data_IF_020549723738
#
_entry.id   IF_020549723738
#
_cell.length_a   1.000
_cell.length_b   1.000
_cell.length_c   1.000
_cell.angle_alpha   90.00
_cell.angle_beta   90.00
_cell.angle_gamma   90.00
#
_symmetry.space_group_name_H-M   'P 1'
#
loop_
_entity.id
_entity.type
_entity.pdbx_description
1 polymer ?
#
# COMPACT_ATOMS: atom_id res chain seq x y z
N UNK A 1 0.50 11.53 6.52
CA UNK A 1 -0.78 11.21 5.70
C UNK A 1 -0.41 10.40 4.60
N UNK A 2 -1.16 9.34 4.15
CA UNK A 2 -1.29 8.76 2.62
C UNK A 2 -2.21 7.99 2.43
N UNK A 3 -2.36 7.62 1.32
CA UNK A 3 -3.70 7.43 0.13
C UNK A 3 -3.08 7.13 -1.23
N UNK A 4 -3.73 7.26 -2.08
CA UNK A 4 -3.45 7.39 -3.59
C UNK A 4 -3.64 9.04 -4.23
N UNK A 5 -2.86 9.05 -5.18
CA UNK A 5 -2.96 10.32 -6.09
C UNK A 5 -4.01 10.07 -7.72
N UNK A 6 -4.66 10.43 -7.94
CA UNK A 6 -4.37 10.03 -10.16
C UNK A 6 -3.31 10.76 -10.48
N UNK A 7 -2.43 10.24 -11.16
CA UNK A 7 -1.34 10.70 -11.57
C UNK A 7 -1.53 11.11 -12.72
N UNK A 8 -2.21 10.05 -13.75
CA UNK A 8 -2.51 10.24 -15.24
C UNK A 8 -3.63 9.19 -16.06
N UNK A 9 -3.98 9.71 -16.66
CA UNK A 9 -5.03 8.71 -17.24
C UNK A 9 -4.69 8.00 -18.03
N UNK A 10 -4.59 6.11 -18.04
CA UNK A 10 -4.31 5.04 -18.54
C UNK A 10 -5.37 3.86 -18.86
N UNK A 11 -5.36 3.54 -19.96
CA UNK A 11 -6.40 2.57 -20.42
C UNK A 11 -6.44 0.92 -19.87
N UNK A 12 -5.10 0.72 -19.20
CA UNK A 12 -5.22 -0.53 -18.18
C UNK A 12 -5.73 0.23 -16.87
N UNK A 13 -6.14 1.38 -16.24
CA UNK A 13 -6.45 1.83 -15.14
C UNK A 13 -5.79 1.60 -13.72
N UNK A 14 -4.00 1.80 -14.37
CA UNK A 14 -3.18 2.07 -13.43
C UNK A 14 -2.75 3.15 -13.21
N UNK A 15 -3.66 4.48 -13.40
CA UNK A 15 -3.17 5.67 -13.48
C UNK A 15 -3.35 6.59 -12.28
N UNK A 16 -3.32 5.37 -11.20
CA UNK A 16 -3.24 5.78 -9.43
C UNK A 16 -1.63 5.63 -8.65
N UNK A 17 -0.91 6.26 -8.14
CA UNK A 17 0.35 6.29 -7.67
C UNK A 17 -0.13 6.18 -6.41
N UNK A 18 0.59 5.96 -5.00
CA UNK A 18 0.90 6.13 -3.89
C UNK A 18 1.03 7.63 -3.37
N UNK A 19 0.32 8.24 -2.35
CA UNK A 19 0.75 9.86 -1.76
C UNK A 19 1.39 9.43 -0.84
N UNK A 20 1.98 10.44 -0.50
CA UNK A 20 2.68 10.83 1.21
C UNK A 20 3.01 11.98 1.01
N UNK A 21 2.43 12.14 2.55
CA UNK A 21 2.15 13.57 2.61
C UNK A 21 3.38 14.04 4.68
N UNK A 22 4.16 14.35 4.66
CA UNK A 22 4.65 14.67 5.77
C UNK A 22 4.77 16.03 6.23
N UNK A 23 4.18 16.38 7.10
CA UNK A 23 3.61 17.60 7.72
C UNK A 23 4.27 17.65 9.45
N UNK A 24 5.40 18.78 9.49
CA UNK A 24 5.82 18.98 10.60
C UNK A 24 5.14 19.58 11.44
N UNK A 25 4.85 19.64 13.12
CA UNK A 25 3.85 20.10 13.48
C UNK A 25 4.13 21.64 13.98
N UNK A 26 5.95 21.70 13.92
CA UNK A 26 6.15 22.91 13.87
C UNK A 26 6.29 24.11 13.07
N UNK A 27 6.34 23.63 11.67
CA UNK A 27 6.55 24.35 10.82
C UNK A 27 5.41 24.39 9.85
N UNK A 28 4.58 25.40 9.87
CA UNK A 28 3.07 25.48 9.62
C UNK A 28 3.10 25.46 7.84
N UNK A 29 3.91 24.85 6.97
CA UNK A 29 4.03 24.71 6.07
C UNK A 29 4.16 23.35 5.74
N UNK A 30 3.17 22.42 5.12
CA UNK A 30 3.64 21.17 4.68
C UNK A 30 4.97 20.92 3.74
N UNK A 31 5.66 19.92 3.74
CA UNK A 31 6.64 19.92 2.75
C UNK A 31 5.92 19.12 1.16
N UNK A 32 6.68 19.21 0.46
CA UNK A 32 6.59 18.73 -0.76
C UNK A 32 5.92 17.50 -0.87
N UNK A 33 4.61 17.71 -1.65
CA UNK A 33 3.53 16.16 -1.37
C UNK A 33 4.75 15.28 -2.76
N UNK A 34 4.61 13.91 -1.41
CA UNK A 34 6.06 13.09 -2.51
C UNK A 34 4.63 12.08 -3.35
N UNK A 35 5.10 11.52 -4.28
CA UNK A 35 3.86 10.49 -5.79
C UNK A 35 4.98 9.27 -5.02
N UNK A 36 4.82 8.36 -4.87
CA UNK A 36 5.18 7.31 -4.19
C UNK A 36 4.61 6.23 -5.65
N UNK A 37 5.68 5.85 -6.40
CA UNK A 37 5.95 5.27 -7.49
C UNK A 37 6.76 4.10 -7.01
N UNK A 38 6.61 3.01 -6.49
CA UNK A 38 7.66 1.74 -6.16
C UNK A 38 6.89 0.72 -7.26
N UNK A 39 5.56 0.79 -7.77
CA UNK A 39 5.13 -0.40 -8.84
C UNK A 39 3.86 0.87 -9.54
N UNK A 40 3.20 0.26 -10.53
CA UNK A 40 1.85 0.50 -11.19
C UNK A 40 0.90 0.53 -9.82
N UNK A 41 0.05 1.14 -9.92
CA UNK A 41 -1.50 1.23 -8.78
C UNK A 41 -1.19 1.85 -7.77
N UNK A 42 0.21 2.00 -7.06
CA UNK A 42 0.55 1.61 -5.68
C UNK A 42 -0.72 2.73 -5.00
N UNK A 43 -0.83 2.06 -3.24
CA UNK A 43 -1.92 2.59 -2.92
C UNK A 43 -1.14 2.89 -1.36
N UNK A 44 -1.22 3.64 -0.59
CA UNK A 44 -0.49 3.63 0.88
C UNK A 44 -2.17 3.87 1.78
N UNK A 45 -1.85 3.07 2.80
CA UNK A 45 -2.87 2.82 3.72
C UNK A 45 -2.37 3.33 5.32
N UNK A 46 -1.12 3.14 5.46
CA UNK A 46 -0.33 3.08 6.72
C UNK A 46 0.74 3.72 6.86
N UNK A 47 1.27 3.94 8.05
CA UNK A 47 3.09 4.11 7.96
C UNK A 47 3.27 4.22 9.60
N UNK A 48 4.76 3.97 9.42
CA UNK A 48 5.01 3.85 11.08
C UNK A 48 6.68 4.56 11.02
N UNK A 49 6.99 5.72 11.90
CA UNK A 49 8.91 6.04 11.40
C UNK A 49 10.00 5.03 12.62
N UNK A 50 10.65 5.12 11.75
CA UNK A 50 11.56 4.04 12.58
C UNK A 50 12.45 4.62 13.40
N UNK A 51 13.13 4.06 14.39
CA UNK A 51 14.01 4.64 15.14
C UNK A 51 15.05 5.76 14.59
N UNK A 52 15.65 5.67 13.12
CA UNK A 52 16.72 6.57 12.48
C UNK A 52 15.90 7.69 11.73
N UNK A 53 14.39 7.46 12.57
CA UNK A 53 13.39 8.55 11.61
C UNK A 53 13.22 8.56 10.11
N UNK A 54 13.13 7.40 9.68
CA UNK A 54 12.92 6.98 8.61
C UNK A 54 11.40 6.45 8.64
N UNK A 55 10.66 6.53 7.28
CA UNK A 55 9.38 6.24 7.38
C UNK A 55 9.01 4.41 6.57
N UNK A 56 8.23 3.85 7.36
CA UNK A 56 7.81 2.68 6.91
C UNK A 56 6.32 3.05 6.34
N UNK A 57 6.36 2.74 4.92
CA UNK A 57 4.46 2.93 4.53
C UNK A 57 4.20 1.40 3.71
N UNK A 58 3.13 1.29 4.27
CA UNK A 58 2.70 0.02 4.05
C UNK A 58 1.31 0.11 3.39
N UNK A 59 1.00 -0.85 2.23
CA UNK A 59 -0.46 -0.62 1.60
C UNK A 59 -0.32 -2.22 0.27
N UNK A 60 -0.53 -1.31 -0.94
CA UNK A 60 -1.02 -2.13 -2.27
C UNK A 60 -0.09 -1.70 -3.22
N UNK A 61 0.40 -2.50 -4.48
CA UNK A 61 0.77 -2.33 -5.37
C UNK A 61 0.20 -3.07 -6.24
N UNK A 62 -0.40 -2.48 -7.39
CA UNK A 62 -0.79 -3.03 -8.39
C UNK A 62 -2.54 -3.23 -8.48
N UNK A 63 -3.03 -2.33 -7.45
CA UNK A 63 -4.23 -1.68 -7.58
C UNK A 63 -4.84 -1.09 -8.61
N UNK A 64 -5.57 -1.75 -9.64
CA UNK A 64 -5.93 -1.13 -10.85
C UNK A 64 -7.61 -0.86 -10.60
N UNK A 65 -8.15 -0.52 -11.01
CA UNK A 65 -9.68 0.25 -10.92
C UNK A 65 -10.03 0.36 -12.66
N UNK A 66 -10.97 -0.04 -12.83
CA UNK A 66 -11.68 0.47 -14.03
C UNK A 66 -11.51 1.85 -14.72
N UNK A 67 -11.13 2.84 -15.31
CA UNK A 67 -11.09 3.80 -15.56
C UNK A 67 -12.39 4.87 -15.70
N UNK A 68 -13.03 3.85 -16.46
CA UNK A 68 -14.57 4.36 -16.49
C UNK A 68 -15.93 3.88 -15.50
N UNK A 69 -15.36 3.23 -14.26
CA UNK A 69 -15.96 2.57 -13.10
C UNK A 69 -15.40 2.36 -11.91
N UNK A 70 -16.33 1.26 -11.40
CA UNK A 70 -16.16 1.02 -9.99
C UNK A 70 -15.04 -0.49 -9.43
N UNK A 71 -15.36 -1.07 -11.24
CA UNK A 71 -14.71 -2.23 -11.16
C UNK A 71 -13.04 -2.27 -10.69
N UNK A 72 -12.72 -3.44 -9.77
CA UNK A 72 -11.27 -3.25 -8.67
C UNK A 72 -11.11 -4.71 -9.37
N UNK A 73 -9.84 -4.82 -9.95
CA UNK A 73 -8.95 -5.87 -9.73
C UNK A 73 -8.59 -6.60 -9.29
N UNK A 74 -7.90 -8.02 -8.86
CA UNK A 74 -7.38 -8.82 -7.74
C UNK A 74 -6.06 -9.12 -7.89
N UNK A 75 -5.51 -8.25 -8.35
CA UNK A 75 -3.74 -8.42 -9.23
C UNK A 75 -3.25 -7.64 -7.99
N UNK A 76 -3.69 -7.30 -7.01
CA UNK A 76 -2.98 -6.92 -5.91
C UNK A 76 -2.04 -6.93 -4.84
N UNK A 77 -0.86 -6.68 -4.91
CA UNK A 77 0.15 -7.23 -4.21
C UNK A 77 0.39 -6.35 -2.93
N UNK A 78 1.45 -7.09 -1.85
CA UNK A 78 1.49 -6.07 -0.75
C UNK A 78 2.19 -5.22 -0.98
N UNK A 79 2.17 -4.04 -0.52
CA UNK A 79 3.54 -3.20 -0.45
C UNK A 79 4.16 -2.95 0.46
N UNK A 80 5.11 -3.03 0.95
CA UNK A 80 5.57 -2.69 1.87
C UNK A 80 7.37 -1.45 1.76
N UNK A 81 6.82 0.10 1.69
CA UNK A 81 8.15 1.24 1.11
C UNK A 81 8.91 1.43 2.29
N UNK A 82 9.99 1.34 2.50
CA UNK A 82 11.17 2.01 2.97
C UNK A 82 11.49 3.87 2.73
N UNK A 83 11.34 4.64 3.51
CA UNK A 83 11.15 6.07 3.01
C UNK A 83 11.97 6.82 3.75
N UNK A 84 12.72 8.18 3.37
CA UNK A 84 13.38 8.84 4.34
C UNK A 84 12.38 9.77 5.09
N UNK A 85 13.11 10.39 5.79
CA UNK A 85 12.52 11.40 6.57
C UNK A 85 11.61 12.38 5.92
N UNK A 86 12.03 12.91 4.52
CA UNK A 86 11.28 13.58 3.82
C UNK A 86 9.93 12.68 2.90
N UNK A 87 9.94 11.72 3.10
CA UNK A 87 9.17 10.77 2.61
C UNK A 87 9.56 10.33 1.16
N UNK A 88 10.53 10.68 0.72
CA UNK A 88 11.42 10.29 -0.56
C UNK A 88 11.16 8.56 -0.29
N UNK A 89 11.12 7.94 -1.53
CA UNK A 89 11.57 6.36 -1.96
C UNK A 89 13.04 6.47 -1.64
N UNK A 90 13.16 5.37 -0.83
CA UNK A 90 14.82 4.20 -0.70
C UNK A 90 14.58 3.09 -1.11
N UNK A 91 13.61 2.23 -0.72
CA UNK A 91 13.53 1.01 -1.11
C UNK A 91 12.38 -0.17 -1.01
N UNK A 92 12.10 -0.90 -1.31
CA UNK A 92 10.91 -1.77 -1.41
C UNK A 92 11.08 -2.83 -0.17
N UNK A 93 10.22 -3.34 0.59
CA UNK A 93 10.74 -4.36 1.68
C UNK A 93 9.62 -5.74 0.83
N UNK A 94 10.49 -7.02 1.00
CA UNK A 94 9.78 -8.18 0.33
C UNK A 94 8.67 -8.34 1.44
N UNK A 95 7.73 -8.57 0.98
CA UNK A 95 6.32 -9.31 1.73
C UNK A 95 6.05 -10.32 1.23
N UNK A 96 5.37 -11.58 1.56
CA UNK A 96 5.05 -12.85 1.07
C UNK A 96 3.17 -12.42 0.67
N UNK A 97 3.30 -12.44 -1.13
CA UNK A 97 1.58 -12.81 -1.06
C UNK A 97 1.29 -13.89 -0.87
N UNK A 98 -0.38 -13.25 -0.67
CA UNK A 98 -1.55 -14.61 -0.95
C UNK A 98 -1.89 -14.44 -2.53
N UNK A 99 -2.79 -15.67 -2.34
CA UNK A 99 -3.62 -15.63 -3.82
C UNK A 99 -3.96 -14.88 -4.96
N UNK A 100 -4.32 -14.14 -3.92
CA UNK A 100 -5.36 -12.71 -4.68
C UNK A 100 -5.14 -11.50 -3.69
N UNK A 101 -5.57 -10.19 -4.33
CA UNK A 101 -6.05 -9.27 -4.00
C UNK A 101 -5.09 -8.46 -2.62
N UNK A 102 -4.30 -8.62 -2.10
CA UNK A 102 -3.40 -8.24 -1.23
C UNK A 102 -3.32 -7.08 -0.62
N UNK A 103 -3.29 -6.54 0.47
CA UNK A 103 -3.25 -5.85 0.97
C UNK A 103 -2.55 -5.61 2.47
N UNK A 104 -1.93 -4.78 2.53
CA UNK A 104 -1.42 -4.50 3.84
C UNK A 104 -2.01 -3.06 4.39
N UNK A 105 -2.86 -2.96 5.55
CA UNK A 105 -3.68 -1.96 5.63
C UNK A 105 -3.53 -1.50 7.23
N UNK A 106 -2.67 -1.97 8.00
CA UNK A 106 -1.89 -1.50 9.37
C UNK A 106 -0.12 -2.19 9.23
N UNK A 107 0.35 -1.25 9.78
CA UNK A 107 1.62 -1.58 10.51
C UNK A 107 1.73 -0.61 11.86
N UNK A 108 2.75 -2.11 12.89
CA UNK A 108 2.95 -1.33 14.25
C UNK A 108 4.32 -2.00 14.63
N UNK A 109 5.42 -1.42 15.28
CA UNK A 109 6.88 -1.83 16.01
C UNK A 109 6.04 -2.80 16.90
N UNK A 110 6.70 -3.80 17.23
CA UNK A 110 6.68 -4.88 17.93
C UNK A 110 7.95 -6.07 18.32
N UNK A 111 8.41 -6.11 19.10
CA UNK A 111 9.61 -7.00 19.87
C UNK A 111 10.77 -6.42 18.96
N UNK A 112 11.19 -5.24 18.14
CA UNK A 112 12.36 -4.91 17.58
C UNK A 112 12.05 -5.39 15.86
N UNK A 113 11.11 -5.94 15.79
CA UNK A 113 10.29 -6.59 14.70
C UNK A 113 9.41 -5.58 14.29
N UNK A 114 8.73 -5.50 12.82
CA UNK A 114 7.05 -4.74 12.23
C UNK A 114 6.33 -5.91 12.27
N UNK A 115 5.16 -5.77 12.81
CA UNK A 115 3.67 -6.75 12.74
C UNK A 115 2.72 -5.50 11.31
N UNK A 116 2.85 -6.38 10.35
CA UNK A 116 1.88 -6.24 9.23
C UNK A 116 0.42 -6.73 9.65
N UNK A 117 -0.43 -6.16 9.10
CA UNK A 117 -1.90 -6.45 9.24
C UNK A 117 -2.70 -6.34 8.33
N UNK A 118 -3.70 -7.37 7.88
CA UNK A 118 -3.84 -7.00 5.99
C UNK A 118 -4.84 -8.26 5.83
N UNK A 119 -5.09 -7.76 4.25
CA UNK A 119 -6.08 -8.59 3.94
C UNK A 119 -5.16 -9.76 2.36
N UNK A 120 -5.61 -10.80 2.75
CA UNK A 120 -5.20 -11.59 1.41
C UNK A 120 -6.37 -12.12 0.78
N UNK A 121 -6.52 -12.68 -0.77
CA UNK A 121 -7.57 -13.56 -1.01
C UNK A 121 -8.61 -12.68 -1.20
N UNK A 122 -8.52 -11.95 -1.09
CA UNK A 122 -9.82 -10.59 -1.21
C UNK A 122 -10.50 -10.74 -2.28
N UNK A 123 -11.82 -10.24 -2.49
CA UNK A 123 -13.00 -10.34 -3.60
C UNK A 123 -12.61 -9.03 -4.92
N UNK A 124 -12.59 -9.23 -6.16
CA UNK A 124 -12.44 -8.08 -6.93
C UNK A 124 -14.14 -7.79 -7.26
N UNK A 125 -14.33 -7.13 -8.45
CA UNK A 125 -15.31 -6.66 -8.24
C UNK A 125 -16.64 -7.63 -9.33
N UNK A 126 -15.81 -8.76 -10.03
CA UNK A 126 -15.92 -9.81 -10.71
C UNK A 126 -15.94 -11.03 -10.14
N UNK A 127 -15.62 -11.08 -8.77
CA UNK A 127 -15.23 -11.91 -7.79
C UNK A 127 -16.92 -12.98 -7.36
N UNK A 128 -17.36 -14.05 -7.91
CA UNK A 128 -18.38 -14.96 -7.51
C UNK A 128 -19.38 -14.75 -8.65
N UNK A 129 -19.35 -14.26 -9.65
CA UNK A 129 -20.25 -13.70 -10.78
C UNK A 129 -20.19 -15.66 -11.27
N UNK A 130 -19.19 -16.60 -11.58
CA UNK A 130 -19.49 -17.88 -11.57
C UNK A 130 -19.60 -19.23 -10.53
N UNK A 131 -19.13 -18.48 -9.35
CA UNK A 131 -18.74 -19.68 -8.16
C UNK A 131 -18.79 -18.14 -6.81
N UNK A 132 -19.80 -18.24 -6.00
CA UNK A 132 -20.11 -17.07 -4.97
C UNK A 132 -18.98 -17.79 -3.41
N UNK A 133 -18.22 -19.37 -3.72
CA UNK A 133 -17.52 -19.17 -2.69
C UNK A 133 -16.03 -18.39 -2.72
N UNK A 134 -15.56 -17.64 -4.34
CA UNK A 134 -14.62 -16.41 -4.15
C UNK A 134 -15.28 -15.63 -3.66
N UNK A 135 -16.29 -14.91 -2.99
CA UNK A 135 -16.04 -13.69 -2.20
C UNK A 135 -16.16 -13.76 -0.64
N UNK A 136 -14.81 -14.23 -0.70
CA UNK A 136 -14.05 -14.40 0.56
C UNK A 136 -12.86 -12.90 0.90
N UNK A 137 -12.57 -12.86 2.28
CA UNK A 137 -11.02 -12.40 2.60
C UNK A 137 -10.39 -12.93 3.38
N UNK A 138 -9.66 -13.80 3.74
CA UNK A 138 -8.80 -13.64 5.16
C UNK A 138 -7.74 -12.22 5.57
N UNK A 139 -7.81 -12.33 6.63
CA UNK A 139 -7.37 -11.06 7.54
C UNK A 139 -6.20 -11.84 8.06
N UNK A 140 -4.98 -11.23 8.09
CA UNK A 140 -3.48 -11.65 8.19
C UNK A 140 -2.86 -10.51 9.53
N UNK A 141 -2.28 -11.43 10.34
CA UNK A 141 -1.20 -10.84 11.06
C UNK A 141 0.20 -10.88 11.07
N UNK A 142 1.40 -10.68 10.60
CA UNK A 142 2.67 -11.24 10.18
C UNK A 142 3.78 -10.00 10.78
N UNK A 143 4.98 -10.83 11.44
CA UNK A 143 6.42 -10.46 11.92
C UNK A 143 7.03 -9.96 10.57
N UNK A 144 7.67 -9.06 10.12
CA UNK A 144 8.74 -8.94 9.61
C UNK A 144 9.51 -8.07 9.62
N UNK A 145 10.84 -7.91 9.12
CA UNK A 145 12.47 -6.76 9.28
C UNK A 145 12.30 -6.11 8.50
N UNK A 146 12.96 -4.87 8.58
CA UNK A 146 12.83 -3.63 7.89
C UNK A 146 14.54 -3.54 7.18
N UNK A 147 15.31 -4.26 8.26
CA UNK A 147 16.91 -4.11 7.49
C UNK A 147 17.35 -5.05 6.90
N UNK A 148 16.37 -5.72 5.70
CA UNK A 148 17.14 -6.38 4.44
C UNK A 148 17.65 -5.69 3.58
#
# INVERSE_FOLDING_TARGET
MGGRIFSQSREDGSGWDGLVAVADPYVRTLRPLQVLDVDRGDVVFDFAVTTAGQVLAVGASGYTQNPAGASISESSTPLAALLDADGKFLRRLTLAAGPRHNQVRSIAAWNGRWLAAGMQDGPGTHSGDENNALIRADGYVRAFDSDQ
#
